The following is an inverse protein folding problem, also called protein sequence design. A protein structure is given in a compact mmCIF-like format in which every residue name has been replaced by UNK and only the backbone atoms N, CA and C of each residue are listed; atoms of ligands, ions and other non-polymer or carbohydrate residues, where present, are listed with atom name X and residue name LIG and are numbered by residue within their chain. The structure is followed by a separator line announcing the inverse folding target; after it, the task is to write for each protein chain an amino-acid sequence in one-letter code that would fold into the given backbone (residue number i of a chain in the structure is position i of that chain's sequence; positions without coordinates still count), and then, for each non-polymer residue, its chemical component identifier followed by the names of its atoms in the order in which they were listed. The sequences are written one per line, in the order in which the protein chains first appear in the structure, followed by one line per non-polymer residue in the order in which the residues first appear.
data_IF_749040975902
#
_entry.id   IF_749040975902
#
_cell.length_a   1.000
_cell.length_b   1.000
_cell.length_c   1.000
_cell.angle_alpha   90.00
_cell.angle_beta   90.00
_cell.angle_gamma   90.00
#
_symmetry.space_group_name_H-M   'P 1'
#
loop_
_entity.id
_entity.type
_entity.pdbx_description
1 polymer ?
#
# COMPACT_ATOMS: atom_id res chain seq x y z
N UNK A 1 9.18 -27.79 21.52
CA UNK A 1 8.26 -28.42 19.99
C UNK A 1 8.97 -27.07 19.11
N UNK A 2 10.69 -27.23 18.56
CA UNK A 2 11.36 -26.64 18.06
C UNK A 2 10.44 -26.06 16.38
N UNK A 3 10.06 -25.19 16.31
CA UNK A 3 10.07 -25.16 14.77
C UNK A 3 11.19 -24.68 13.95
N UNK A 4 11.23 -25.78 13.01
CA UNK A 4 12.53 -25.59 12.08
C UNK A 4 12.29 -24.48 11.42
N UNK A 5 12.71 -23.80 11.27
CA UNK A 5 13.37 -22.58 10.35
C UNK A 5 13.38 -22.80 8.76
N UNK A 6 12.59 -23.78 7.95
CA UNK A 6 13.04 -24.05 6.97
C UNK A 6 13.41 -22.57 5.97
N UNK A 7 14.25 -22.57 5.35
CA UNK A 7 14.65 -21.05 5.08
C UNK A 7 13.82 -20.87 3.80
N UNK A 8 12.40 -19.98 3.88
CA UNK A 8 11.66 -19.51 2.83
C UNK A 8 12.27 -18.81 1.83
N UNK A 9 11.95 -19.03 0.60
CA UNK A 9 12.80 -18.06 0.40
C UNK A 9 11.51 -17.15 -0.61
N UNK A 10 11.79 -15.64 -0.55
CA UNK A 10 11.04 -14.54 -0.72
C UNK A 10 11.30 -13.78 -2.28
N UNK A 11 10.69 -13.84 -3.70
CA UNK A 11 11.01 -12.92 -4.30
C UNK A 11 10.37 -11.90 -4.04
N UNK A 12 10.80 -10.62 -4.64
CA UNK A 12 10.06 -8.95 -4.53
C UNK A 12 10.28 -8.78 -6.07
N UNK A 13 9.43 -7.96 -6.41
CA UNK A 13 9.08 -7.10 -7.80
C UNK A 13 8.63 -5.97 -7.47
N UNK A 14 8.54 -4.73 -8.39
CA UNK A 14 7.70 -3.87 -8.87
C UNK A 14 7.86 -3.59 -10.06
N UNK A 15 6.21 -3.76 -10.35
CA UNK A 15 5.47 -2.99 -11.96
C UNK A 15 6.25 -1.64 -12.17
N UNK A 16 6.93 -1.36 -13.57
CA UNK A 16 7.68 -0.10 -13.76
C UNK A 16 6.36 0.26 -14.96
N UNK A 17 6.52 1.45 -15.21
CA UNK A 17 5.35 2.18 -16.40
C UNK A 17 5.60 1.46 -17.32
N UNK A 18 4.04 0.55 -18.03
CA UNK A 18 4.16 -0.18 -19.18
C UNK A 18 4.74 -1.54 -18.94
N UNK A 19 4.84 -2.15 -17.86
CA UNK A 19 5.45 -3.51 -17.59
C UNK A 19 4.04 -4.69 -17.30
N UNK A 20 3.62 -5.33 -18.01
CA UNK A 20 3.02 -6.31 -17.22
C UNK A 20 3.01 -6.97 -16.49
N UNK A 21 2.62 -7.82 -15.56
CA UNK A 21 3.18 -8.40 -14.42
C UNK A 21 3.75 -9.79 -14.60
N UNK A 22 3.74 -10.35 -16.06
CA UNK A 22 4.21 -11.46 -16.91
C UNK A 22 5.82 -11.08 -17.16
N UNK A 23 5.72 -9.77 -17.42
CA UNK A 23 7.15 -9.24 -17.89
C UNK A 23 8.10 -8.82 -16.40
N UNK A 24 7.67 -8.48 -15.80
CA UNK A 24 7.93 -8.40 -14.56
C UNK A 24 8.47 -9.54 -13.32
N UNK A 25 7.73 -10.73 -13.46
CA UNK A 25 7.95 -11.80 -13.10
C UNK A 25 9.28 -12.50 -13.73
N UNK A 26 9.12 -12.29 -15.23
CA UNK A 26 10.21 -13.02 -16.19
C UNK A 26 11.71 -11.94 -15.76
N UNK A 27 11.59 -10.93 -15.15
CA UNK A 27 12.62 -10.17 -14.93
C UNK A 27 13.19 -10.67 -13.45
N UNK A 28 12.31 -10.53 -12.73
CA UNK A 28 13.20 -11.75 -11.49
C UNK A 28 12.82 -13.51 -11.69
N UNK A 29 13.38 -13.78 -12.70
CA UNK A 29 13.75 -15.27 -13.16
C UNK A 29 13.21 -16.15 -12.77
N UNK A 30 11.55 -15.50 -12.91
CA UNK A 30 10.48 -16.98 -13.00
C UNK A 30 9.96 -17.59 -14.23
N UNK A 31 9.93 -18.56 -14.39
CA UNK A 31 9.93 -19.10 -15.77
C UNK A 31 8.47 -18.99 -16.07
N UNK A 32 8.20 -18.95 -17.48
CA UNK A 32 6.99 -18.69 -18.11
C UNK A 32 5.56 -19.68 -17.30
N UNK A 33 6.33 -20.75 -17.69
CA UNK A 33 5.05 -22.27 -17.45
C UNK A 33 4.25 -21.28 -15.70
N UNK A 34 5.30 -20.91 -14.68
CA UNK A 34 4.93 -20.81 -13.53
C UNK A 34 3.95 -19.55 -13.52
N UNK A 35 4.07 -18.96 -14.32
CA UNK A 35 3.54 -17.57 -14.29
C UNK A 35 2.33 -17.50 -15.11
N UNK A 36 2.28 -18.13 -15.54
CA UNK A 36 0.80 -18.74 -16.16
C UNK A 36 0.00 -19.33 -15.44
N UNK A 37 0.80 -20.16 -14.34
CA UNK A 37 -0.28 -21.23 -13.59
C UNK A 37 -0.36 -20.53 -12.49
N UNK A 38 0.36 -19.32 -12.22
CA UNK A 38 0.02 -18.41 -10.96
C UNK A 38 -1.37 -17.44 -11.69
N UNK A 39 -0.96 -16.98 -12.29
CA UNK A 39 -1.87 -16.08 -13.10
C UNK A 39 -3.53 -16.70 -13.51
N UNK A 40 -3.33 -18.20 -13.25
CA UNK A 40 -4.53 -18.59 -13.72
C UNK A 40 -5.06 -18.88 -12.82
N UNK A 41 -4.60 -19.46 -11.49
CA UNK A 41 -4.85 -19.50 -10.02
C UNK A 41 -5.71 -17.98 -10.03
N UNK A 42 -5.03 -17.19 -9.96
CA UNK A 42 -5.36 -15.63 -9.09
C UNK A 42 -6.43 -15.22 -9.97
N UNK A 43 -6.52 -15.03 -11.16
CA UNK A 43 -7.28 -14.29 -11.98
C UNK A 43 -8.84 -14.31 -11.76
N UNK A 44 -9.38 -15.01 -10.89
CA UNK A 44 -10.43 -14.90 -10.45
C UNK A 44 -10.62 -13.67 -9.09
N UNK A 45 -9.33 -13.59 -8.59
CA UNK A 45 -9.35 -12.70 -7.72
C UNK A 45 -8.53 -11.13 -7.77
N UNK A 46 -7.85 -11.04 -9.12
CA UNK A 46 -6.79 -10.21 -9.45
C UNK A 46 -7.27 -9.78 -11.02
N UNK A 47 -6.93 -8.79 -11.36
CA UNK A 47 -7.68 -8.48 -12.81
C UNK A 47 -6.34 -8.21 -13.07
N UNK A 48 -5.36 -8.93 -13.92
CA UNK A 48 -4.40 -8.45 -14.37
C UNK A 48 -3.81 -7.99 -15.73
N UNK A 49 -5.34 -7.38 -16.16
CA UNK A 49 -5.66 -6.04 -17.12
C UNK A 49 -4.80 -5.05 -16.77
N UNK A 50 -5.67 -4.68 -15.62
CA UNK A 50 -5.26 -3.27 -14.66
C UNK A 50 -4.63 -3.34 -13.74
N UNK A 51 -3.29 -2.80 -13.65
CA UNK A 51 -2.21 -3.43 -12.43
C UNK A 51 -1.51 -1.44 -13.07
N UNK A 52 -1.67 -0.89 -11.36
CA UNK A 52 -1.54 0.44 -11.17
C UNK A 52 0.39 0.66 -11.52
N UNK A 53 0.66 1.79 -11.86
CA UNK A 53 2.39 1.42 -11.94
C UNK A 53 2.49 1.74 -10.42
N UNK A 54 3.59 0.96 -10.29
CA UNK A 54 4.44 0.93 -8.69
C UNK A 54 3.96 0.13 -8.08
N UNK A 55 3.11 -0.41 -8.59
CA UNK A 55 2.21 -2.25 -7.52
C UNK A 55 3.67 -2.82 -7.21
N UNK A 56 3.62 -2.86 -6.05
CA UNK A 56 4.82 -4.04 -5.64
C UNK A 56 4.18 -5.59 -5.34
N UNK A 57 4.88 -6.49 -5.55
CA UNK A 57 4.56 -8.07 -5.04
C UNK A 57 5.61 -8.65 -4.89
N UNK A 58 4.93 -9.98 -4.12
CA UNK A 58 5.75 -10.98 -3.53
C UNK A 58 5.51 -12.11 -3.91
N UNK A 59 6.55 -13.13 -3.81
CA UNK A 59 6.06 -14.35 -4.19
C UNK A 59 6.77 -15.26 -2.81
N UNK A 60 6.43 -15.91 -2.35
CA UNK A 60 7.06 -17.12 -1.20
C UNK A 60 7.00 -18.37 -1.96
N UNK A 61 7.72 -19.31 -1.83
CA UNK A 61 8.40 -20.17 -2.36
C UNK A 61 8.44 -21.02 -0.54
N UNK A 62 8.15 -22.55 -0.86
CA UNK A 62 8.11 -23.00 0.45
C UNK A 62 9.65 -23.77 -0.59
N UNK A 63 9.78 -24.69 0.86
CA UNK A 63 11.84 -25.25 0.33
C UNK A 63 11.64 -26.60 -0.44
N UNK A 64 10.70 -27.01 -1.13
CA UNK A 64 10.57 -27.65 -2.15
C UNK A 64 10.46 -26.76 -3.91
N UNK A 65 10.73 -25.73 -3.74
CA UNK A 65 10.40 -24.31 -4.51
C UNK A 65 9.20 -24.53 -5.39
N UNK A 66 7.84 -24.61 -4.85
CA UNK A 66 6.78 -24.27 -4.77
C UNK A 66 6.15 -23.07 -4.20
N UNK A 67 5.39 -22.43 -5.00
CA UNK A 67 4.70 -21.00 -4.58
C UNK A 67 3.68 -21.52 -3.57
N UNK A 68 3.82 -20.52 -2.63
CA UNK A 68 2.80 -20.96 -1.50
C UNK A 68 1.78 -19.97 -1.08
N UNK A 69 2.11 -18.11 -1.06
CA UNK A 69 2.00 -17.59 -1.76
C UNK A 69 2.53 -16.21 -2.39
N UNK A 70 1.40 -15.52 -2.78
CA UNK A 70 1.44 -14.52 -3.19
C UNK A 70 0.87 -13.32 -2.39
N UNK A 71 1.94 -12.23 -2.82
CA UNK A 71 1.34 -11.25 -2.09
C UNK A 71 1.28 -9.78 -3.06
N UNK A 72 0.02 -8.91 -2.80
CA UNK A 72 -0.02 -7.87 -3.93
C UNK A 72 -0.43 -6.38 -3.50
N UNK A 73 0.66 -5.46 -3.71
CA UNK A 73 0.03 -4.45 -3.04
C UNK A 73 0.26 -3.52 -4.27
N UNK A 74 -1.46 -3.07 -4.73
CA UNK A 74 -1.52 -1.97 -5.70
C UNK A 74 -1.44 -0.84 -5.03
N UNK A 75 -1.38 -0.32 -4.05
CA UNK A 75 -0.96 0.74 -3.01
C UNK A 75 -0.17 0.54 -1.92
N UNK A 76 0.09 1.61 -1.29
CA UNK A 76 0.85 1.76 -0.09
C UNK A 76 0.03 1.13 1.13
N UNK A 77 -1.22 1.24 0.85
CA UNK A 77 -2.29 0.40 1.90
C UNK A 77 -2.59 -0.43 2.10
N UNK A 78 -3.49 -0.96 0.95
CA UNK A 78 -3.71 -2.39 0.30
C UNK A 78 -2.97 -3.15 -0.22
N UNK A 79 -3.23 -3.92 0.43
CA UNK A 79 -2.08 -5.09 0.67
C UNK A 79 -3.00 -6.69 0.26
N UNK A 80 -3.33 -7.32 -0.38
CA UNK A 80 -3.16 -8.72 -0.62
C UNK A 80 -2.72 -9.63 -0.59
N UNK A 81 -2.68 -10.76 0.91
CA UNK A 81 -2.21 -11.85 0.69
C UNK A 81 -2.98 -13.10 0.34
N UNK A 82 -2.20 -13.84 -0.78
CA UNK A 82 -2.99 -14.80 -1.52
C UNK A 82 -2.30 -15.80 -1.42
N UNK A 83 -2.95 -17.14 -0.41
CA UNK A 83 -2.28 -18.55 -0.14
C UNK A 83 -2.63 -19.52 -1.50
N UNK A 84 -1.47 -19.96 -1.86
CA UNK A 84 -1.51 -20.54 -2.99
C UNK A 84 -1.57 -22.16 -2.33
N UNK A 85 -2.42 -23.14 -2.95
CA UNK A 85 -2.20 -24.26 -2.07
C UNK A 85 -1.77 -25.22 -2.90
N UNK A 86 -0.72 -25.54 -2.58
CA UNK A 86 0.12 -26.69 -3.15
C UNK A 86 -0.89 -28.10 -3.69
N UNK A 87 -1.89 -28.63 -3.37
CA UNK A 87 -2.44 -29.08 -3.71
C UNK A 87 -3.84 -29.00 -5.01
N UNK A 88 -4.05 -29.28 -5.61
CA UNK A 88 -5.28 -28.76 -6.47
C UNK A 88 -6.68 -29.38 -5.76
N UNK A 89 -6.97 -30.41 -4.32
CA UNK A 89 -7.96 -30.30 -4.15
C UNK A 89 -8.35 -29.06 -3.16
N UNK A 90 -7.77 -27.89 -3.04
CA UNK A 90 -7.71 -26.90 -2.02
C UNK A 90 -8.09 -25.47 -2.79
N UNK A 91 -8.68 -25.07 -2.34
CA UNK A 91 -9.00 -23.59 -2.55
C UNK A 91 -8.37 -22.68 -1.95
N UNK A 92 -8.25 -21.28 -3.40
CA UNK A 92 -7.40 -20.52 -2.83
C UNK A 92 -8.00 -19.66 -2.20
N UNK A 93 -6.80 -18.90 -1.04
CA UNK A 93 -7.49 -18.45 0.09
C UNK A 93 -6.64 -16.88 0.00
N UNK A 94 -8.02 -15.96 -0.18
CA UNK A 94 -7.38 -14.48 0.50
C UNK A 94 -7.50 -13.51 1.38
N UNK A 95 -6.65 -13.04 1.46
CA UNK A 95 -6.60 -12.47 2.82
C UNK A 95 -6.11 -11.07 2.42
N UNK A 96 -7.37 -9.93 2.51
CA UNK A 96 -6.93 -8.58 2.85
C UNK A 96 -6.65 -8.05 3.81
N UNK A 97 -5.51 -7.73 4.01
CA UNK A 97 -4.83 -6.99 5.43
C UNK A 97 -6.00 -5.67 5.87
N UNK A 98 -6.26 -6.36 7.22
CA UNK A 98 -7.57 -4.91 7.65
C UNK A 98 -6.41 -3.65 7.98
N UNK A 99 -6.70 -2.38 7.04
CA UNK A 99 -6.66 -1.56 7.78
C UNK A 99 -7.07 -0.73 8.51
N UNK A 100 -6.57 0.05 9.50
CA UNK A 100 -7.52 0.99 10.83
C UNK A 100 -6.75 2.42 10.78
N UNK A 101 -8.05 2.76 11.11
CA UNK A 101 -8.19 4.18 11.02
C UNK A 101 -7.89 4.39 12.70
N UNK A 102 -6.84 5.45 12.68
CA UNK A 102 -6.53 5.98 13.82
C UNK A 102 -6.93 7.56 14.33
N UNK A 103 -7.68 8.24 15.28
CA UNK A 103 -8.28 9.55 15.52
C UNK A 103 -6.85 9.81 15.86
N UNK A 104 -6.55 10.87 15.67
CA UNK A 104 -5.52 11.64 16.04
C UNK A 104 -5.76 13.19 16.37
N UNK A 105 -4.95 13.69 17.06
CA UNK A 105 -4.71 15.26 17.73
C UNK A 105 -3.78 16.16 17.24
N UNK A 106 -3.73 16.64 16.41
CA UNK A 106 -2.86 17.65 16.40
C UNK A 106 -3.02 18.77 16.60
N UNK A 107 -1.98 20.12 17.55
CA UNK A 107 -1.90 21.31 17.90
C UNK A 107 -0.70 21.94 17.34
N UNK A 108 -0.82 22.87 17.23
CA UNK A 108 0.36 23.75 16.89
C UNK A 108 0.01 25.10 16.88
N UNK A 109 0.99 25.93 16.43
CA UNK A 109 1.39 27.73 17.01
C UNK A 109 1.79 27.90 15.30
N UNK A 110 1.34 28.93 14.56
CA UNK A 110 1.57 29.86 13.33
C UNK A 110 2.96 30.59 13.71
N UNK A 111 3.90 30.09 12.62
CA UNK A 111 5.01 31.18 12.94
C UNK A 111 5.35 32.12 11.42
N UNK A 112 4.60 31.08 10.51
CA UNK A 112 4.74 31.57 8.86
C UNK A 112 3.17 31.80 8.32
N UNK A 113 2.77 30.73 8.33
CA UNK A 113 1.72 30.11 7.77
C UNK A 113 0.90 29.38 8.22
N UNK A 114 -0.11 28.82 7.89
CA UNK A 114 -1.76 27.59 8.18
C UNK A 114 -0.73 26.49 7.05
N UNK A 115 -0.19 26.70 5.98
CA UNK A 115 0.09 25.84 5.36
C UNK A 115 1.25 24.65 5.91
N UNK A 116 2.83 25.66 6.16
CA UNK A 116 4.10 25.27 7.00
C UNK A 116 3.76 24.57 8.22
N UNK A 117 2.64 24.91 8.69
CA UNK A 117 2.63 24.80 10.42
C UNK A 117 1.85 23.23 9.91
N UNK A 118 1.12 22.97 9.22
CA UNK A 118 0.52 21.84 9.13
C UNK A 118 1.50 20.78 8.55
N UNK A 119 2.39 21.34 7.56
CA UNK A 119 3.71 19.92 6.94
C UNK A 119 4.80 19.68 8.39
N UNK A 120 4.78 20.62 9.39
CA UNK A 120 5.57 20.38 10.67
C UNK A 120 4.64 19.55 11.33
N UNK A 121 3.63 19.96 11.57
CA UNK A 121 2.91 19.15 12.86
C UNK A 121 2.27 17.50 12.55
N UNK A 122 2.01 17.29 10.98
CA UNK A 122 0.84 16.59 10.61
C UNK A 122 1.67 15.98 9.34
N UNK A 123 2.85 16.39 9.32
CA UNK A 123 3.15 16.31 7.41
C UNK A 123 2.14 15.95 6.31
N UNK A 124 1.50 16.90 6.37
CA UNK A 124 0.26 16.86 5.90
C UNK A 124 -0.02 18.47 4.90
N UNK A 125 0.26 18.86 3.93
CA UNK A 125 -0.22 20.27 3.86
C UNK A 125 -1.42 20.19 3.20
N UNK A 126 -1.98 18.98 3.04
CA UNK A 126 -3.31 18.73 2.95
C UNK A 126 -4.91 19.33 3.96
N UNK A 127 -3.94 19.14 5.07
CA UNK A 127 -4.49 19.70 6.28
C UNK A 127 -5.03 20.47 6.80
N UNK A 128 -4.36 21.32 5.92
CA UNK A 128 -4.08 23.12 5.73
C UNK A 128 -5.78 23.54 4.84
N UNK A 129 -5.71 23.03 3.72
CA UNK A 129 -6.32 23.36 2.66
C UNK A 129 -7.98 22.53 3.01
N UNK A 130 -7.68 21.64 3.62
CA UNK A 130 -9.09 21.23 4.40
C UNK A 130 -9.50 22.01 5.18
N UNK A 131 -8.65 22.54 6.23
CA UNK A 131 -9.62 23.13 7.27
C UNK A 131 -9.73 25.03 6.45
N UNK A 132 -8.87 25.23 5.75
CA UNK A 132 -9.29 26.47 4.96
C UNK A 132 -10.80 26.55 4.30
N UNK A 133 -10.51 25.51 3.69
CA UNK A 133 -11.67 25.53 3.14
C UNK A 133 -13.34 25.17 4.14
N UNK A 134 -13.28 24.42 5.32
CA UNK A 134 -14.13 24.57 6.30
C UNK A 134 -14.36 25.74 7.10
N UNK A 135 -13.91 26.66 6.75
CA UNK A 135 -13.57 27.54 7.59
C UNK A 135 -13.51 29.16 6.54
N UNK A 136 -13.50 28.78 5.15
CA UNK A 136 -13.65 29.44 4.06
C UNK A 136 -14.65 30.92 3.76
N UNK A 137 -15.92 31.11 4.72
CA UNK A 137 -16.40 32.31 5.08
C UNK A 137 -16.35 32.52 6.25
N UNK A 138 -15.75 32.60 6.85
CA UNK A 138 -15.33 33.13 8.29
C UNK A 138 -13.58 33.92 8.54
N UNK A 139 -12.80 32.82 7.60
CA UNK A 139 -11.47 33.44 7.56
C UNK A 139 -10.68 33.04 7.00
N UNK A 140 -10.07 34.42 6.12
CA UNK A 140 -9.22 33.53 4.99
C UNK A 140 -7.85 33.51 5.31
N UNK A 141 -7.64 32.45 5.95
CA UNK A 141 -6.08 32.02 6.04
C UNK A 141 -5.16 32.54 5.43
N UNK A 142 -4.98 33.43 3.99
CA UNK A 142 -4.13 33.54 3.50
C UNK A 142 -4.08 35.32 4.06
N UNK A 143 -4.91 36.33 4.37
CA UNK A 143 -4.83 37.44 5.18
C UNK A 143 -4.92 37.17 6.45
N UNK A 144 -5.60 37.01 7.27
CA UNK A 144 -6.48 37.27 8.14
C UNK A 144 -4.33 36.28 9.40
N UNK A 145 -4.49 35.51 8.88
CA UNK A 145 -3.59 33.98 9.76
C UNK A 145 -2.25 35.00 10.00
N UNK A 146 -1.94 35.04 11.36
CA UNK A 146 -1.11 36.01 12.21
C UNK A 146 0.05 35.04 13.03
N UNK A 147 1.24 35.34 13.10
CA UNK A 147 2.21 34.73 13.64
C UNK A 147 1.74 34.97 15.55
N UNK A 148 1.59 33.61 15.91
CA UNK A 148 1.11 33.72 17.34
C UNK A 148 -0.05 32.88 17.26
N UNK A 149 -0.65 32.46 16.09
CA UNK A 149 -1.91 32.28 16.27
C UNK A 149 -2.05 30.72 16.77
N UNK A 150 -3.08 29.91 17.03
CA UNK A 150 -2.93 28.24 17.27
C UNK A 150 -4.16 28.22 16.76
N UNK A 151 -3.69 26.56 16.57
CA UNK A 151 -5.19 25.60 16.38
C UNK A 151 -4.84 24.17 16.44
N UNK A 152 -5.98 23.50 16.63
CA UNK A 152 -6.27 22.22 17.15
C UNK A 152 -6.87 21.56 16.17
N UNK A 153 -6.33 20.49 15.82
CA UNK A 153 -7.18 19.46 14.80
C UNK A 153 -7.31 17.96 15.24
N UNK A 154 -8.82 17.34 14.51
CA UNK A 154 -8.70 15.89 14.93
C UNK A 154 -9.22 15.59 13.66
N UNK A 155 -8.19 14.59 13.28
CA UNK A 155 -8.15 13.89 12.17
C UNK A 155 -8.58 11.96 12.41
#
# INVERSE_FOLDING_TARGET
FQVEEKEVIIINGNLQAGDTLYESLIREGISATEILSLQEKVKSIIDFSYLPIGSEYSLKYNPEGKVTEFTYKPNPIDIYCINIPTSDSEDLKVTKEEVYTEVVRFEGKIEYSLYESMIECADSPMLALQLAEIFAWQIDFLTECREGDTFKIVV
#
